data_IF_127294171384
#
_entry.id   IF_127294171384
#
_cell.length_a   1.000
_cell.length_b   1.000
_cell.length_c   1.000
_cell.angle_alpha   90.00
_cell.angle_beta   90.00
_cell.angle_gamma   90.00
#
_symmetry.space_group_name_H-M   'P 1'
#
loop_
_entity.id
_entity.type
_entity.pdbx_description
1 polymer ?
#
# COMPACT_ATOMS: atom_id res chain seq x y z
N UNK A 1 11.66 -2.89 26.59
CA UNK A 1 10.35 -1.85 26.10
C UNK A 1 9.93 -1.30 27.70
N UNK A 2 9.73 0.03 27.38
CA UNK A 2 8.19 1.05 28.73
C UNK A 2 7.04 -0.40 28.87
N UNK A 3 7.11 0.76 30.25
CA UNK A 3 5.57 0.10 30.76
C UNK A 3 4.00 0.79 29.66
N UNK A 4 4.35 2.01 29.57
CA UNK A 4 3.16 2.32 28.73
C UNK A 4 2.92 1.93 27.37
N UNK A 5 4.77 1.63 26.92
CA UNK A 5 4.61 1.12 25.37
C UNK A 5 3.82 -0.68 25.51
N UNK A 6 4.07 -1.61 26.39
CA UNK A 6 3.70 -2.47 26.36
C UNK A 6 1.95 -3.04 26.97
N UNK A 7 1.74 -1.70 27.15
CA UNK A 7 0.36 -1.59 27.43
C UNK A 7 -0.59 -1.34 26.05
N UNK A 8 0.16 -0.35 25.59
CA UNK A 8 -0.37 -0.22 23.94
C UNK A 8 -0.21 -1.04 23.36
N UNK A 9 0.61 -2.04 22.68
CA UNK A 9 0.39 -3.56 22.68
C UNK A 9 -0.37 -4.27 22.97
N UNK A 10 -0.84 -4.30 24.30
CA UNK A 10 -1.85 -5.21 24.68
C UNK A 10 -3.20 -4.92 24.14
N UNK A 11 -3.33 -3.24 24.81
CA UNK A 11 -4.49 -2.82 23.59
C UNK A 11 -4.51 -3.10 22.58
N UNK A 12 -4.07 -2.92 21.58
CA UNK A 12 -4.22 -3.15 20.32
C UNK A 12 -4.23 -4.73 20.06
N UNK A 13 -3.78 -5.35 20.41
CA UNK A 13 -4.08 -7.22 20.88
C UNK A 13 -5.61 -7.30 20.59
N UNK A 14 -5.76 -6.87 21.60
CA UNK A 14 -7.77 -7.14 22.32
C UNK A 14 -8.68 -6.34 20.92
N UNK A 15 -8.03 -4.92 20.47
CA UNK A 15 -8.86 -4.61 19.40
C UNK A 15 -8.59 -5.45 17.99
N UNK A 16 -7.11 -6.01 18.08
CA UNK A 16 -7.24 -6.85 16.78
C UNK A 16 -7.78 -8.00 16.41
N UNK A 17 -8.18 -8.71 17.92
CA UNK A 17 -8.89 -9.73 18.35
C UNK A 17 -10.55 -9.94 17.63
N UNK A 18 -10.98 -8.09 17.97
CA UNK A 18 -12.19 -7.95 18.12
C UNK A 18 -12.08 -7.64 16.19
N UNK A 19 -10.87 -6.86 15.82
CA UNK A 19 -11.56 -6.66 14.24
C UNK A 19 -11.67 -8.11 13.12
N UNK A 20 -10.73 -8.91 13.36
CA UNK A 20 -10.52 -10.37 13.04
C UNK A 20 -11.88 -11.18 13.40
N UNK A 21 -12.62 -10.86 14.41
CA UNK A 21 -14.05 -11.78 14.46
C UNK A 21 -15.25 -10.85 13.79
N UNK A 22 -14.78 -9.56 13.91
CA UNK A 22 -15.97 -8.75 13.27
C UNK A 22 -15.73 -8.81 11.25
N UNK A 23 -14.59 -8.78 10.97
CA UNK A 23 -13.45 -8.73 9.37
C UNK A 23 -14.75 -7.92 8.95
N UNK A 24 -15.08 -6.50 9.49
CA UNK A 24 -15.60 -5.47 8.12
C UNK A 24 -15.10 -5.28 6.79
N UNK A 25 -15.18 -5.24 5.75
CA UNK A 25 -14.56 -4.83 4.86
C UNK A 25 -14.52 -3.27 4.45
N UNK A 26 -13.30 -2.76 4.63
CA UNK A 26 -12.76 -0.91 4.92
C UNK A 26 -12.00 -0.59 3.77
N UNK A 27 -11.53 -1.33 2.78
CA UNK A 27 -10.91 -0.85 1.88
C UNK A 27 -10.57 -2.43 0.65
N UNK A 28 -11.25 -2.00 -0.70
CA UNK A 28 -11.30 -2.59 -1.73
C UNK A 28 -10.50 -2.69 -3.08
N UNK A 29 -9.09 -2.95 -3.04
CA UNK A 29 -8.07 -3.12 -3.67
C UNK A 29 -8.52 -3.51 -5.58
N UNK A 30 -8.88 -2.63 -6.63
CA UNK A 30 -8.85 -3.28 -7.62
C UNK A 30 -7.96 -3.20 -8.48
N UNK A 31 -7.21 -4.24 -8.74
CA UNK A 31 -5.89 -4.51 -10.25
C UNK A 31 -6.73 -4.04 -10.98
N UNK A 32 -7.15 -3.10 -12.03
CA UNK A 32 -7.72 -2.76 -12.90
C UNK A 32 -7.21 -3.20 -14.17
N UNK A 33 -5.84 -3.34 -13.99
CA UNK A 33 -5.25 -3.42 -14.89
C UNK A 33 -3.50 -3.99 -14.67
N UNK A 34 -3.07 -5.03 -15.50
CA UNK A 34 -1.32 -4.76 -15.50
C UNK A 34 -0.74 -4.00 -16.79
N UNK A 35 -1.21 -3.37 -17.19
CA UNK A 35 -0.53 -2.50 -17.72
C UNK A 35 0.42 -1.40 -17.46
N UNK A 36 1.46 -1.00 -17.42
CA UNK A 36 2.26 0.37 -17.28
C UNK A 36 2.63 0.92 -17.83
N UNK A 37 2.96 2.21 -18.02
CA UNK A 37 4.03 2.99 -18.59
C UNK A 37 5.33 3.14 -17.99
N UNK A 38 5.75 2.90 -17.13
CA UNK A 38 7.17 2.84 -16.48
C UNK A 38 7.40 1.23 -16.54
N UNK A 39 8.63 1.37 -16.12
CA UNK A 39 9.39 0.50 -15.62
C UNK A 39 10.37 0.14 -14.57
N UNK A 40 9.36 0.56 -13.33
CA UNK A 40 10.34 0.68 -12.27
C UNK A 40 11.52 0.00 -11.71
N UNK A 41 12.56 -0.01 -11.47
CA UNK A 41 13.36 -0.92 -10.76
C UNK A 41 12.74 -1.73 -9.81
N UNK A 42 11.80 -0.98 -8.89
CA UNK A 42 11.42 -2.15 -7.28
C UNK A 42 10.19 -2.22 -7.63
N UNK A 43 9.52 -2.72 -8.98
CA UNK A 43 8.23 -3.07 -8.59
C UNK A 43 7.91 -4.60 -8.36
N UNK A 44 7.02 -4.45 -7.75
CA UNK A 44 7.16 -6.14 -7.08
C UNK A 44 6.25 -6.45 -8.17
N UNK A 45 5.43 -6.29 -8.89
CA UNK A 45 4.62 -6.84 -10.00
C UNK A 45 4.87 -7.06 -10.95
N UNK A 46 6.13 -6.41 -11.53
CA UNK A 46 6.54 -6.60 -12.67
C UNK A 46 6.09 -6.33 -14.01
N UNK A 47 5.03 -5.29 -13.90
CA UNK A 47 3.67 -4.53 -14.50
C UNK A 47 4.58 -3.68 -15.75
N UNK A 48 4.35 -4.21 -17.13
CA UNK A 48 5.43 -3.49 -18.36
C UNK A 48 4.24 -2.67 -18.98
N UNK A 49 4.37 -2.21 -20.03
CA UNK A 49 3.57 -1.14 -21.04
C UNK A 49 2.48 -2.48 -22.20
N UNK A 50 3.24 -3.74 -22.08
CA UNK A 50 1.69 -4.41 -22.47
C UNK A 50 2.29 -5.87 -21.27
N UNK A 51 0.43 -6.20 -21.35
CA UNK A 51 0.15 -7.61 -20.66
C UNK A 51 -0.36 -8.48 -21.44
N UNK A 52 -0.32 -9.39 -21.21
CA UNK A 52 -1.02 -10.77 -21.78
C UNK A 52 -2.33 -10.73 -21.13
N UNK A 53 -2.71 -10.45 -19.74
CA UNK A 53 -4.02 -10.20 -19.10
C UNK A 53 -4.75 -9.49 -20.03
N UNK A 54 -5.88 -9.20 -20.36
CA UNK A 54 -6.39 -8.24 -20.21
C UNK A 54 -6.95 -7.27 -19.38
N UNK A 55 -7.36 -5.86 -19.44
CA UNK A 55 -7.81 -5.16 -18.86
C UNK A 55 -9.19 -5.56 -18.26
N UNK A 56 -9.96 -5.97 -17.22
CA UNK A 56 -11.03 -6.68 -16.86
C UNK A 56 -12.36 -5.73 -16.81
N UNK A 57 -12.89 -6.06 -17.72
CA UNK A 57 -14.61 -5.32 -18.42
C UNK A 57 -15.21 -4.50 -16.70
N UNK A 58 -14.77 -3.47 -16.62
CA UNK A 58 -15.71 -2.73 -15.37
C UNK A 58 -17.12 -3.53 -14.62
N UNK A 59 -18.25 -3.90 -15.76
CA UNK A 59 -19.12 -4.97 -15.43
C UNK A 59 -18.96 -6.02 -14.43
N UNK A 60 -17.77 -6.63 -14.68
CA UNK A 60 -17.18 -7.46 -13.76
C UNK A 60 -16.82 -7.22 -12.65
N UNK A 61 -16.50 -6.27 -12.63
CA UNK A 61 -16.09 -5.93 -10.83
C UNK A 61 -17.39 -5.02 -10.39
N UNK A 62 -18.15 -4.34 -11.09
CA UNK A 62 -19.28 -4.31 -10.38
C UNK A 62 -20.19 -4.76 -10.10
N UNK A 63 -20.35 -6.05 -10.24
CA UNK A 63 -21.42 -7.32 -9.52
C UNK A 63 -20.51 -7.34 -8.35
N UNK A 64 -19.00 -7.14 -8.06
CA UNK A 64 -18.53 -7.51 -6.91
C UNK A 64 -19.17 -6.42 -5.78
N UNK A 65 -19.03 -5.41 -6.39
CA UNK A 65 -19.49 -4.22 -5.71
C UNK A 65 -21.05 -4.32 -5.14
N UNK A 66 -21.67 -4.41 -6.62
CA UNK A 66 -23.36 -4.70 -6.05
C UNK A 66 -23.76 -5.61 -5.16
N UNK A 67 -22.95 -6.64 -4.74
CA UNK A 67 -22.75 -7.80 -3.76
C UNK A 67 -22.18 -7.35 -2.92
N UNK A 68 -21.32 -6.91 -2.26
CA UNK A 68 -20.94 -6.19 -1.09
C UNK A 68 -22.13 -5.31 -0.58
N UNK A 69 -22.45 -4.27 -1.53
CA UNK A 69 -23.82 -3.49 -1.07
C UNK A 69 -24.67 -4.13 -0.35
N UNK A 70 -25.22 -5.34 -0.93
CA UNK A 70 -26.57 -6.14 0.37
C UNK A 70 -26.19 -6.38 1.29
N UNK A 71 -24.33 -6.18 1.75
CA UNK A 71 -24.10 -7.02 2.89
C UNK A 71 -23.90 -5.84 3.77
N UNK A 72 -23.02 -4.83 3.47
CA UNK A 72 -22.59 -3.79 4.39
C UNK A 72 -22.92 -2.23 3.76
N UNK A 73 -22.89 -1.08 4.32
CA UNK A 73 -23.09 0.19 3.87
C UNK A 73 -21.46 0.48 2.79
N UNK A 74 -22.08 0.52 1.70
CA UNK A 74 -20.74 1.28 0.63
C UNK A 74 -19.72 2.02 0.88
N UNK A 75 -20.40 3.27 1.82
CA UNK A 75 -19.85 4.91 2.28
C UNK A 75 -18.26 4.60 3.10
N UNK A 76 -18.39 3.15 3.94
CA UNK A 76 -17.85 2.71 4.26
C UNK A 76 -16.97 1.95 4.05
N UNK A 77 -16.80 1.33 2.85
CA UNK A 77 -15.77 0.85 1.62
C UNK A 77 -15.29 1.83 0.69
N UNK A 78 -13.58 2.06 1.12
CA UNK A 78 -13.09 2.42 -0.13
C UNK A 78 -12.33 1.85 -1.15
N UNK A 79 -13.19 1.64 -2.29
CA UNK A 79 -12.11 1.01 -3.16
C UNK A 79 -10.91 1.92 -3.86
N UNK A 80 -10.13 0.80 -4.05
CA UNK A 80 -9.03 1.76 -4.72
C UNK A 80 -8.58 1.54 -5.90
N UNK A 81 -8.32 2.22 -6.90
CA UNK A 81 -8.15 1.54 -8.50
C UNK A 81 -6.67 1.35 -8.37
N UNK A 82 -6.02 0.54 -8.91
CA UNK A 82 -4.52 0.43 -8.81
C UNK A 82 -4.11 -0.77 -9.77
N UNK A 83 -2.94 -0.97 -9.81
CA UNK A 83 -2.38 -2.22 -10.40
C UNK A 83 -0.87 -2.04 -11.45
N UNK A 84 -0.86 -2.17 -12.39
CA UNK A 84 0.09 -1.19 -13.21
C UNK A 84 0.38 0.24 -12.85
N UNK A 85 -0.15 0.95 -13.94
CA UNK A 85 -0.82 2.24 -13.96
C UNK A 85 -2.22 2.69 -14.39
N UNK A 86 -3.13 2.78 -13.11
CA UNK A 86 -4.45 2.54 -13.52
C UNK A 86 -5.16 3.31 -14.72
N UNK A 87 -4.23 4.50 -14.89
CA UNK A 87 -4.96 6.03 -15.87
C UNK A 87 -4.02 4.72 -17.61
N UNK A 88 -3.52 4.03 -17.51
CA UNK A 88 -3.60 3.00 -19.04
C UNK A 88 -4.78 2.90 -18.76
N UNK A 89 -5.63 2.56 -18.18
CA UNK A 89 -7.47 2.44 -18.62
C UNK A 89 -8.06 3.44 -19.52
N UNK A 90 -8.43 3.61 -20.32
CA UNK A 90 -9.23 4.83 -21.53
C UNK A 90 -10.13 4.91 -20.46
N UNK A 91 -11.11 3.89 -19.92
CA UNK A 91 -12.79 4.26 -19.06
C UNK A 91 -12.37 4.43 -17.95
N UNK A 92 -10.92 4.71 -17.48
CA UNK A 92 -11.12 4.78 -15.56
C UNK A 92 -12.00 6.03 -15.23
N UNK A 93 -12.31 7.15 -15.87
CA UNK A 93 -13.33 8.06 -14.78
C UNK A 93 -14.64 7.49 -15.24
N UNK A 94 -15.16 6.83 -16.31
CA UNK A 94 -16.62 6.21 -16.53
C UNK A 94 -16.11 5.12 -14.96
N UNK A 95 -15.28 4.53 -14.32
CA UNK A 95 -15.04 3.12 -13.35
C UNK A 95 -15.01 4.08 -12.58
N UNK A 96 -14.81 5.15 -12.49
CA UNK A 96 -15.10 5.86 -11.56
C UNK A 96 -16.41 6.31 -10.46
N UNK A 97 -16.82 7.22 -11.87
CA UNK A 97 -18.16 7.43 -11.62
C UNK A 97 -19.00 6.08 -11.21
N UNK A 98 -18.85 5.31 -11.71
CA UNK A 98 -19.65 3.95 -11.83
C UNK A 98 -19.53 3.22 -10.42
N UNK A 99 -18.42 3.04 -9.52
CA UNK A 99 -17.96 3.06 -8.27
C UNK A 99 -18.85 4.32 -7.29
N UNK A 100 -18.82 5.31 -7.47
CA UNK A 100 -19.03 6.50 -6.93
C UNK A 100 -20.69 6.35 -6.52
N UNK A 101 -21.09 6.13 -7.64
CA UNK A 101 -22.71 6.02 -7.84
C UNK A 101 -23.21 4.96 -7.22
N UNK A 102 -22.44 3.99 -7.23
CA UNK A 102 -23.19 3.12 -5.97
C UNK A 102 -22.70 3.04 -4.44
N UNK A 103 -22.37 4.35 -4.42
CA UNK A 103 -22.08 4.66 -2.95
C UNK A 103 -20.95 5.08 -2.34
N UNK A 104 -19.96 3.84 -2.88
CA UNK A 104 -18.78 3.57 -2.45
C UNK A 104 -17.85 4.94 -2.80
N UNK A 105 -16.81 5.13 -1.94
CA UNK A 105 -15.74 6.36 -1.66
C UNK A 105 -14.52 5.60 -2.71
N UNK A 106 -14.27 6.18 -3.81
CA UNK A 106 -13.23 5.78 -5.09
C UNK A 106 -11.63 6.58 -4.40
N UNK A 107 -10.68 6.17 -4.65
CA UNK A 107 -9.42 6.38 -4.05
C UNK A 107 -8.69 5.81 -5.51
N UNK A 108 -7.12 6.28 -5.77
CA UNK A 108 -6.25 6.16 -6.91
C UNK A 108 -4.97 6.08 -6.08
N UNK A 109 -4.88 4.93 -6.65
CA UNK A 109 -2.95 4.93 -6.78
C UNK A 109 -2.04 5.14 -8.32
N UNK A 110 -1.39 6.24 -8.30
CA UNK A 110 -0.50 6.20 -9.19
C UNK A 110 1.02 6.67 -9.17
N UNK A 111 1.41 6.64 -10.73
CA UNK A 111 2.65 6.62 -10.45
C UNK A 111 3.41 8.14 -11.22
N UNK A 112 1.78 8.93 -11.58
CA UNK A 112 1.56 10.48 -11.92
C UNK A 112 1.90 10.54 -12.91
N UNK A 113 2.59 9.73 -14.06
CA UNK A 113 3.04 10.35 -15.54
C UNK A 113 1.91 10.69 -16.66
N UNK A 114 0.72 10.70 -16.15
CA UNK A 114 0.15 11.18 -17.08
C UNK A 114 -1.50 11.76 -16.21
N UNK A 115 -1.15 12.12 -15.23
CA UNK A 115 -1.97 12.81 -14.06
C UNK A 115 -1.87 14.85 -14.29
N UNK A 116 -2.51 14.77 -15.62
CA UNK A 116 -2.96 16.50 -15.64
C UNK A 116 -3.90 17.36 -14.85
N UNK A 117 -3.59 18.86 -14.33
CA UNK A 117 -4.46 18.98 -13.97
C UNK A 117 -6.41 18.48 -14.58
N UNK A 118 -5.90 18.78 -16.17
CA UNK A 118 -7.91 18.53 -16.91
C UNK A 118 -7.76 16.88 -16.63
N UNK A 119 -6.98 16.36 -16.55
CA UNK A 119 -7.52 14.62 -16.11
C UNK A 119 -7.73 14.13 -14.82
N UNK A 120 -7.17 15.54 -13.67
CA UNK A 120 -7.72 15.43 -12.58
C UNK A 120 -8.95 16.08 -12.18
N UNK A 121 -8.88 16.93 -12.99
CA UNK A 121 -10.86 17.61 -12.74
C UNK A 121 -11.51 16.70 -13.32
N UNK A 122 -11.80 16.17 -14.77
CA UNK A 122 -11.96 14.58 -14.91
C UNK A 122 -12.65 13.80 -13.58
N UNK A 123 -11.24 13.30 -13.09
CA UNK A 123 -11.42 12.34 -12.13
C UNK A 123 -12.03 12.62 -10.43
N UNK A 124 -12.13 13.74 -10.29
CA UNK A 124 -12.58 14.55 -9.20
C UNK A 124 -14.21 14.64 -9.99
N UNK A 125 -14.86 15.03 -10.72
CA UNK A 125 -15.61 15.18 -11.41
C UNK A 125 -16.55 13.87 -11.27
N UNK A 126 -16.01 12.50 -11.61
CA UNK A 126 -16.51 11.57 -11.56
C UNK A 126 -16.44 11.15 -10.06
N UNK A 127 -16.01 11.68 -9.17
CA UNK A 127 -16.48 11.39 -8.18
C UNK A 127 -14.65 10.49 -6.98
N UNK A 128 -13.84 10.77 -7.64
CA UNK A 128 -12.62 10.49 -7.01
C UNK A 128 -12.47 11.39 -5.62
N UNK A 129 -12.05 10.96 -4.56
CA UNK A 129 -11.71 11.37 -3.20
C UNK A 129 -10.32 11.01 -2.64
N UNK A 130 -9.79 10.42 -3.07
CA UNK A 130 -8.37 9.82 -2.55
C UNK A 130 -7.39 9.85 -3.65
N UNK A 131 -6.47 10.22 -3.52
CA UNK A 131 -5.10 9.86 -4.14
C UNK A 131 -3.49 9.75 -4.13
N UNK A 132 -2.91 8.85 -3.68
CA UNK A 132 -1.17 8.63 -3.93
C UNK A 132 -0.53 8.76 -5.12
N UNK A 133 0.23 9.34 -4.71
CA UNK A 133 1.20 9.34 -6.40
C UNK A 133 2.96 9.53 -5.96
N UNK A 134 3.07 8.47 -6.47
CA UNK A 134 4.81 8.18 -6.31
C UNK A 134 5.94 8.97 -6.65
N UNK A 135 6.57 9.47 -5.12
CA UNK A 135 7.76 10.34 -5.37
C UNK A 135 8.63 10.38 -4.70
N UNK A 136 9.77 9.47 -5.50
CA UNK A 136 10.97 9.05 -4.65
C UNK A 136 12.24 9.59 -4.13
N UNK A 137 12.66 10.90 -4.78
CA UNK A 137 13.56 11.57 -4.55
C UNK A 137 13.83 12.56 -5.37
N UNK A 138 15.30 13.51 -5.66
CA UNK A 138 15.60 14.59 -6.65
C UNK A 138 14.93 13.56 -8.07
N UNK A 139 15.34 14.74 -8.89
CA UNK A 139 15.41 14.52 -10.66
C UNK A 139 16.42 12.94 -10.88
N UNK A 140 17.54 13.01 -10.53
CA UNK A 140 18.23 11.55 -10.83
C UNK A 140 17.79 10.52 -10.46
N UNK A 141 18.07 10.59 -8.89
CA UNK A 141 17.07 9.59 -8.40
C UNK A 141 16.05 8.52 -8.46
N UNK A 142 14.87 10.04 -8.98
CA UNK A 142 13.39 9.60 -9.09
C UNK A 142 13.45 8.83 -10.13
N UNK A 143 13.94 9.40 -11.06
CA UNK A 143 14.17 8.45 -12.54
C UNK A 143 14.95 7.77 -13.02
N UNK A 144 15.60 7.19 -12.06
CA UNK A 144 16.45 6.11 -12.00
C UNK A 144 15.79 4.88 -11.37
N UNK A 145 14.71 5.48 -10.51
CA UNK A 145 13.68 4.13 -9.77
C UNK A 145 12.60 4.18 -10.82
N UNK A 146 12.01 4.82 -11.45
CA UNK A 146 10.85 5.01 -11.99
C UNK A 146 11.53 4.38 -13.78
N UNK A 147 12.81 4.15 -14.09
CA UNK A 147 13.36 4.30 -15.30
C UNK A 147 12.55 4.74 -16.59
N UNK A 148 12.52 5.92 -16.14
CA UNK A 148 11.59 7.28 -17.23
C UNK A 148 12.20 8.73 -16.80
N UNK A 149 13.34 9.46 -17.64
CA UNK A 149 13.84 10.59 -17.76
C UNK A 149 12.53 11.29 -17.49
N UNK A 150 11.44 11.35 -18.25
CA UNK A 150 10.46 12.28 -17.84
C UNK A 150 9.70 12.18 -16.45
N UNK A 151 9.72 11.26 -15.40
CA UNK A 151 9.38 10.91 -14.68
C UNK A 151 8.84 12.28 -13.31
N UNK A 152 10.25 12.75 -12.78
CA UNK A 152 10.50 13.48 -12.23
C UNK A 152 9.27 14.65 -12.72
N UNK A 153 9.28 15.00 -13.38
CA UNK A 153 8.95 15.98 -14.45
C UNK A 153 7.08 16.07 -14.25
N UNK A 154 7.02 15.06 -14.90
CA UNK A 154 5.11 14.84 -14.47
C UNK A 154 5.39 14.41 -12.92
N UNK A 155 5.39 14.18 -11.84
CA UNK A 155 5.50 14.01 -11.00
C UNK A 155 4.74 15.42 -9.96
N UNK A 156 5.64 16.12 -10.54
CA UNK A 156 5.95 17.99 -10.14
C UNK A 156 4.62 18.11 -10.78
N UNK A 157 4.27 18.02 -11.88
CA UNK A 157 2.82 18.68 -12.60
C UNK A 157 1.86 18.05 -11.72
N UNK A 158 1.62 16.90 -11.61
CA UNK A 158 0.74 16.05 -10.55
C UNK A 158 0.47 16.60 -9.28
N UNK A 159 1.88 16.61 -8.73
CA UNK A 159 1.75 17.33 -7.35
C UNK A 159 1.07 18.92 -7.15
N UNK A 160 1.30 19.71 -8.13
CA UNK A 160 0.71 21.15 -8.77
C UNK A 160 -1.02 20.85 -8.73
N UNK A 161 -1.13 20.04 -9.47
CA UNK A 161 -2.39 19.98 -9.74
C UNK A 161 -3.51 19.36 -8.59
N UNK A 162 -2.66 18.33 -7.89
CA UNK A 162 -3.77 17.83 -6.32
C UNK A 162 -3.34 19.12 -5.78
N UNK A 163 -2.62 19.96 -6.06
CA UNK A 163 -2.73 21.17 -4.29
C UNK A 163 -3.70 21.78 -4.70
N UNK A 164 -4.03 21.93 -6.51
CA UNK A 164 -5.47 22.84 -6.61
C UNK A 164 -6.93 22.26 -6.47
N UNK A 165 -6.70 21.06 -5.42
CA UNK A 165 -7.99 19.70 -5.00
C UNK A 165 -7.85 20.29 -3.58
N UNK A 166 -8.88 21.48 -3.07
CA UNK A 166 -9.18 21.44 -1.05
C UNK A 166 -9.64 20.30 -0.85
N UNK A 167 -10.57 19.11 -1.71
CA UNK A 167 -11.41 18.58 -0.96
C UNK A 167 -10.98 17.18 -1.45
N UNK A 168 -9.84 16.74 -2.30
CA UNK A 168 -9.13 15.61 -2.48
C UNK A 168 -7.77 15.82 -1.11
N UNK A 169 -8.49 13.91 -0.95
CA UNK A 169 -7.49 13.69 0.21
C UNK A 169 -6.37 12.96 -0.79
N UNK A 170 -5.04 13.67 -0.55
CA UNK A 170 -3.71 13.27 -1.28
C UNK A 170 -2.67 12.98 0.04
N UNK A 171 -1.49 12.06 -0.68
CA UNK A 171 -0.49 11.74 -0.55
C UNK A 171 0.99 11.89 -1.34
N UNK A 172 1.82 11.99 -1.00
CA UNK A 172 3.17 11.49 -1.78
C UNK A 172 3.55 10.10 -0.89
N UNK A 173 4.01 9.01 -1.76
CA UNK A 173 4.96 7.88 -1.60
C UNK A 173 6.51 7.79 -2.27
N UNK A 174 7.19 7.36 -1.14
CA UNK A 174 8.53 7.33 -1.23
C UNK A 174 9.01 5.82 -1.14
N UNK A 175 9.53 5.46 -2.37
CA UNK A 175 10.21 4.17 -1.35
C UNK A 175 12.08 4.35 -1.34
N UNK A 176 12.59 4.37 -0.38
CA UNK A 176 13.35 4.93 0.40
C UNK A 176 14.43 3.42 -0.06
N UNK A 177 15.95 3.99 -0.57
CA UNK A 177 16.39 2.83 -0.57
C UNK A 177 18.58 3.64 -0.40
N UNK A 178 18.96 2.86 -0.73
CA UNK A 178 20.90 3.06 -0.17
C UNK A 178 21.05 4.57 -0.88
N UNK A 179 20.42 4.88 -1.81
CA UNK A 179 20.54 6.10 -2.69
C UNK A 179 20.01 7.79 -1.78
N UNK A 180 18.66 7.16 -1.78
CA UNK A 180 17.75 8.23 -1.37
C UNK A 180 18.11 8.44 0.39
N UNK A 181 18.58 7.54 1.23
CA UNK A 181 18.42 7.82 2.64
C UNK A 181 19.50 8.95 2.47
N UNK A 182 20.47 9.04 2.11
CA UNK A 182 21.51 9.87 2.68
C UNK A 182 21.00 11.51 2.72
N UNK A 183 19.73 11.94 1.78
CA UNK A 183 19.40 13.14 2.16
C UNK A 183 17.64 13.19 2.15
N UNK A 184 17.33 12.46 2.74
CA UNK A 184 16.08 12.53 3.58
C UNK A 184 15.66 14.16 4.02
N UNK A 185 16.22 14.45 4.88
CA UNK A 185 16.04 16.07 5.53
C UNK A 185 16.19 16.71 3.87
N UNK A 186 16.56 17.42 3.20
CA UNK A 186 16.95 18.03 2.02
C UNK A 186 15.37 17.80 1.35
N UNK A 187 15.32 16.64 0.98
CA UNK A 187 14.05 15.94 0.52
C UNK A 187 12.40 16.26 1.07
N UNK A 188 12.75 15.96 2.06
CA UNK A 188 11.58 16.26 3.55
C UNK A 188 11.29 18.07 3.50
N UNK A 189 12.66 18.63 3.66
CA UNK A 189 12.19 20.39 3.25
C UNK A 189 11.64 20.59 2.02
N UNK A 190 12.28 20.14 0.67
CA UNK A 190 11.44 20.20 -0.44
C UNK A 190 10.22 19.80 -0.94
N UNK A 191 9.82 18.89 -0.10
CA UNK A 191 8.29 18.29 -0.31
C UNK A 191 7.23 19.16 0.12
N UNK A 192 8.12 19.91 1.71
CA UNK A 192 7.27 20.95 2.59
C UNK A 192 7.54 21.96 1.33
N UNK A 193 8.27 22.74 0.77
CA UNK A 193 7.98 23.68 0.04
C UNK A 193 6.83 23.46 -1.47
N UNK A 194 6.65 22.46 -1.71
CA UNK A 194 6.14 22.02 -2.90
C UNK A 194 4.42 22.14 -2.22
N UNK A 195 4.47 22.23 -0.74
CA UNK A 195 2.74 22.26 -0.08
C UNK A 195 2.67 20.99 0.37
N UNK A 196 3.29 20.02 0.04
CA UNK A 196 3.20 18.61 0.46
C UNK A 196 2.84 18.45 1.76
N UNK A 197 1.59 17.71 2.28
CA UNK A 197 1.36 17.98 3.72
C UNK A 197 1.36 16.14 4.54
N UNK A 198 1.12 15.62 3.80
CA UNK A 198 0.79 14.21 3.86
C UNK A 198 2.33 13.27 2.96
N UNK A 199 3.45 12.39 3.60
CA UNK A 199 4.50 11.69 3.12
C UNK A 199 4.56 10.37 4.11
N UNK A 200 4.23 8.93 3.14
CA UNK A 200 4.20 7.76 3.45
C UNK A 200 6.06 7.27 2.99
N UNK A 201 6.64 6.87 3.79
CA UNK A 201 7.78 6.06 3.34
C UNK A 201 7.77 4.54 3.37
N UNK A 202 7.95 3.89 2.37
CA UNK A 202 8.17 2.64 2.21
C UNK A 202 9.56 2.15 2.31
N UNK A 203 9.96 0.86 2.65
CA UNK A 203 11.06 0.38 2.46
C UNK A 203 10.99 -0.26 0.62
N UNK A 204 11.72 -0.92 0.05
CA UNK A 204 11.43 -1.68 -0.94
C UNK A 204 12.02 -3.05 -0.73
N UNK A 205 10.79 -3.69 -1.26
CA UNK A 205 10.48 -4.89 -0.99
C UNK A 205 11.06 -5.86 -1.65
N UNK A 206 11.79 -6.90 -1.34
CA UNK A 206 13.13 -7.78 -2.22
C UNK A 206 12.18 -8.60 -2.80
N UNK A 207 11.19 -8.37 -4.35
CA UNK A 207 10.10 -9.00 -5.08
C UNK A 207 10.12 -8.51 -5.99
N UNK A 208 9.87 -9.59 -7.42
CA UNK A 208 9.24 -8.80 -8.54
C UNK A 208 11.34 -8.28 -9.19
N UNK A 209 11.16 -7.07 -9.77
CA UNK A 209 12.42 -6.43 -10.21
C UNK A 209 13.15 -6.10 -9.38
N UNK A 210 12.91 -6.16 -8.12
CA UNK A 210 13.75 -5.62 -6.99
C UNK A 210 14.49 -6.75 -6.47
N UNK A 211 14.24 -8.35 -7.11
CA UNK A 211 15.17 -9.19 -6.83
C UNK A 211 16.48 -9.00 -6.76
N UNK A 212 17.09 -9.44 -6.25
CA UNK A 212 18.80 -9.62 -6.36
C UNK A 212 19.14 -8.08 -6.55
N UNK A 213 18.86 -7.05 -6.29
CA UNK A 213 19.33 -5.69 -6.48
C UNK A 213 19.41 -5.03 -4.71
N UNK A 214 20.89 -5.18 -4.21
CA UNK A 214 21.00 -5.12 -2.97
C UNK A 214 21.04 -2.96 -3.00
N UNK A 215 21.26 -2.79 -3.92
CA UNK A 215 21.00 -1.01 -4.33
C UNK A 215 19.63 -0.29 -3.49
N UNK A 216 19.01 -1.28 -3.95
CA UNK A 216 17.33 -0.73 -3.51
C UNK A 216 16.93 -1.26 -1.84
N UNK A 217 18.12 -2.29 -1.52
CA UNK A 217 17.87 -2.78 -0.03
C UNK A 217 18.53 -1.90 1.04
N UNK A 218 17.80 -1.06 2.17
CA UNK A 218 18.40 -0.28 3.43
C UNK A 218 19.36 -1.85 3.88
N UNK A 219 20.31 -1.54 4.56
CA UNK A 219 21.28 -2.15 5.77
C UNK A 219 20.53 -1.61 7.10
N UNK A 220 20.89 -2.59 7.93
CA UNK A 220 20.04 -2.47 9.15
C UNK A 220 20.13 -0.87 9.79
N UNK A 221 21.48 -0.85 10.28
CA UNK A 221 21.42 1.06 10.55
C UNK A 221 21.34 1.56 9.72
N UNK A 222 20.69 1.95 8.55
CA UNK A 222 20.52 2.82 7.09
C UNK A 222 18.73 2.70 7.94
N UNK A 223 18.31 1.29 7.66
CA UNK A 223 16.64 1.24 8.03
C UNK A 223 16.55 2.12 9.40
N UNK A 224 17.31 1.77 10.41
CA UNK A 224 16.80 2.44 12.19
C UNK A 224 17.46 4.34 11.39
N UNK A 225 18.36 4.58 10.80
CA UNK A 225 18.05 5.52 10.67
C UNK A 225 16.92 6.88 10.14
N UNK A 226 16.56 5.72 9.45
CA UNK A 226 15.13 6.08 8.18
C UNK A 226 14.22 6.68 9.54
N UNK A 227 14.13 5.10 10.16
CA UNK A 227 12.89 5.21 11.49
C UNK A 227 13.02 6.56 12.33
N UNK A 228 14.55 6.94 12.97
CA UNK A 228 14.49 8.24 13.72
C UNK A 228 14.18 9.12 12.50
N UNK A 229 14.81 9.37 11.83
CA UNK A 229 14.34 10.26 10.75
C UNK A 229 12.83 10.76 10.84
N UNK A 230 12.10 9.54 10.16
CA UNK A 230 10.67 9.62 10.19
C UNK A 230 9.91 10.35 12.11
N UNK A 231 10.50 9.83 13.08
CA UNK A 231 10.30 9.71 14.07
C UNK A 231 10.46 11.32 15.02
N UNK A 232 11.60 11.87 14.12
CA UNK A 232 12.06 13.15 14.20
C UNK A 232 11.06 14.55 13.42
N UNK A 233 10.94 14.16 12.42
CA UNK A 233 10.36 14.72 11.05
C UNK A 233 8.32 14.97 11.61
N UNK A 234 8.63 14.02 12.64
CA UNK A 234 6.89 13.75 13.12
C UNK A 234 6.70 14.61 13.89
N UNK A 235 7.97 14.94 15.40
CA UNK A 235 7.97 15.84 16.04
C UNK A 235 7.95 16.93 16.05
N UNK A 236 8.95 17.60 14.73
CA UNK A 236 8.52 18.87 13.90
C UNK A 236 7.60 19.55 13.63
N UNK A 237 6.22 18.42 13.09
CA UNK A 237 4.69 18.76 12.72
C UNK A 237 4.96 19.66 11.61
N UNK A 238 5.74 19.19 10.71
CA UNK A 238 5.70 20.50 9.46
C UNK A 238 5.30 19.80 8.10
N UNK A 239 5.50 18.31 8.05
CA UNK A 239 5.06 17.31 7.35
C UNK A 239 4.82 16.40 8.10
N UNK A 240 3.48 15.30 8.13
CA UNK A 240 3.11 14.20 8.97
C UNK A 240 4.03 13.42 7.90
N UNK A 241 5.03 12.94 8.43
CA UNK A 241 5.26 11.47 7.66
C UNK A 241 5.12 9.92 8.57
N UNK A 242 4.51 9.51 7.49
CA UNK A 242 4.10 8.18 8.19
C UNK A 242 5.38 6.67 7.70
N UNK A 243 5.81 5.81 8.28
CA UNK A 243 6.12 4.69 7.97
C UNK A 243 5.18 3.89 7.07
N UNK A 244 5.00 2.67 6.29
CA UNK A 244 3.76 2.54 5.50
C UNK A 244 3.95 1.28 6.29
N UNK A 245 2.91 0.29 5.25
CA UNK A 245 2.50 -0.61 6.42
C UNK A 245 3.53 -1.99 6.38
N UNK A 246 4.67 -1.76 6.44
CA UNK A 246 5.51 -2.67 6.09
C UNK A 246 5.94 -3.76 7.09
N UNK A 247 5.47 -3.32 8.08
CA UNK A 247 5.72 -4.47 9.22
C UNK A 247 5.80 -3.94 10.72
N UNK A 248 5.92 -5.03 11.91
CA UNK A 248 5.81 -4.71 13.30
C UNK A 248 7.42 -3.77 13.19
N UNK A 249 7.33 -2.99 14.52
CA UNK A 249 8.35 -2.14 14.44
C UNK A 249 9.05 -1.80 16.38
N UNK A 250 8.34 -2.93 16.87
CA UNK A 250 9.03 -2.75 18.70
C UNK A 250 8.67 -1.79 19.09
N UNK A 251 9.54 -1.07 19.61
CA UNK A 251 9.25 0.18 20.19
C UNK A 251 9.60 1.69 19.77
N UNK A 252 9.62 1.32 17.83
CA UNK A 252 8.68 2.38 16.88
C UNK A 252 7.32 2.40 16.92
N UNK A 253 6.67 1.69 17.19
CA UNK A 253 5.10 1.23 17.20
C UNK A 253 4.46 2.65 17.81
N UNK A 254 3.87 3.44 17.07
CA UNK A 254 3.21 4.59 17.53
C UNK A 254 4.38 6.00 17.66
N UNK A 255 5.48 5.82 16.95
CA UNK A 255 6.41 6.75 16.91
C UNK A 255 6.69 7.34 15.46
N UNK A 256 6.62 6.24 14.51
CA UNK A 256 6.44 6.46 13.44
C UNK A 256 5.41 6.35 12.53
N UNK A 257 4.03 6.56 12.94
CA UNK A 257 2.59 6.15 12.51
C UNK A 257 2.02 6.03 13.49
N UNK A 258 0.83 6.59 13.64
CA UNK A 258 -0.18 6.75 14.01
C UNK A 258 -0.85 5.73 15.24
N UNK A 259 -0.69 4.24 14.41
CA UNK A 259 -1.24 3.28 15.00
C UNK A 259 -0.16 1.67 15.27
N UNK A 260 -0.26 1.48 16.02
CA UNK A 260 0.40 -0.10 16.26
C UNK A 260 0.11 -0.96 15.24
N UNK A 261 1.59 -1.40 14.47
CA UNK A 261 1.07 -2.45 13.22
C UNK A 261 0.43 -3.69 13.45
N UNK A 262 -0.63 -4.15 12.66
CA UNK A 262 -1.11 -5.35 12.25
C UNK A 262 -1.44 -5.37 10.30
N UNK A 263 -0.96 -6.55 10.12
CA UNK A 263 -1.37 -6.64 8.72
C UNK A 263 -2.83 -6.67 8.56
N UNK A 264 -3.45 -5.76 8.14
CA UNK A 264 -5.05 -6.06 7.87
C UNK A 264 -5.29 -6.78 6.52
N UNK A 265 -4.72 -7.29 5.67
CA UNK A 265 -4.93 -8.30 4.87
C UNK A 265 -5.86 -9.49 5.15
N UNK A 266 -6.66 -9.93 4.65
CA UNK A 266 -8.27 -10.38 4.74
C UNK A 266 -8.87 -10.36 6.03
N UNK A 267 -8.61 -9.23 6.94
CA UNK A 267 -9.27 -8.67 7.96
C UNK A 267 -10.18 -7.44 7.86
N UNK A 268 -9.58 -6.36 7.20
CA UNK A 268 -10.59 -5.21 6.62
C UNK A 268 -10.20 -4.82 5.26
N UNK A 269 -9.15 -5.35 4.12
CA UNK A 269 -8.39 -5.14 3.37
C UNK A 269 -8.84 -6.34 2.68
N UNK A 270 -9.25 -6.73 0.95
CA UNK A 270 -9.19 -6.98 0.30
C UNK A 270 -8.98 -6.74 -1.00
N UNK A 271 -8.39 -7.67 -2.22
CA UNK A 271 -8.32 -7.62 -3.31
C UNK A 271 -9.12 -8.46 -4.39
N UNK A 272 -9.28 -7.69 -5.76
CA UNK A 272 -9.68 -8.49 -6.63
C UNK A 272 -8.77 -7.80 -7.90
N UNK A 273 -8.01 -9.36 -7.92
CA UNK A 273 -6.95 -9.00 -9.11
C UNK A 273 -7.20 -8.81 -10.65
N UNK A 274 -6.68 -8.38 -11.31
CA UNK A 274 -6.66 -8.81 -12.80
C UNK A 274 -7.27 -9.70 -13.39
N UNK A 275 -7.18 -10.67 -12.82
CA UNK A 275 -7.29 -12.02 -13.64
C UNK A 275 -8.85 -12.81 -13.15
N UNK A 276 -9.39 -11.38 -11.89
CA UNK A 276 -10.82 -11.87 -11.10
C UNK A 276 -10.21 -13.00 -9.43
N UNK A 277 -9.14 -13.10 -9.39
CA UNK A 277 -8.83 -13.87 -8.30
C UNK A 277 -9.32 -12.51 -6.85
N UNK A 278 -9.31 -13.49 -6.06
CA UNK A 278 -9.97 -12.55 -4.88
C UNK A 278 -8.28 -13.18 -4.03
N UNK A 279 -7.62 -12.01 -3.34
CA UNK A 279 -6.88 -12.09 -2.06
C UNK A 279 -6.81 -11.03 -1.60
N UNK A 280 -6.21 -11.16 0.03
CA UNK A 280 -6.25 -10.52 0.76
C UNK A 280 -5.34 -8.48 0.82
N UNK A 281 -4.70 -8.92 0.28
CA UNK A 281 -4.11 -7.44 -0.23
C UNK A 281 -3.20 -7.48 -1.57
N UNK A 282 -3.52 -6.65 -2.31
CA UNK A 282 -2.79 -6.41 -3.98
C UNK A 282 -1.13 -6.57 -3.88
N UNK A 283 -0.53 -6.21 -2.44
CA UNK A 283 0.70 -6.09 -2.66
C UNK A 283 1.35 -7.71 -2.14
N UNK A 284 0.63 -8.28 -1.86
CA UNK A 284 1.13 -9.98 -1.79
C UNK A 284 1.24 -10.85 -2.97
N UNK A 285 2.66 -11.29 -3.64
CA UNK A 285 2.55 -11.62 -4.55
C UNK A 285 2.75 -13.62 -4.48
N UNK A 286 2.76 -13.69 -3.71
CA UNK A 286 2.77 -15.13 -3.55
C UNK A 286 1.17 -15.74 -3.63
N UNK A 287 0.50 -17.06 -3.97
CA UNK A 287 -0.25 -17.75 -4.20
C UNK A 287 -1.29 -17.71 -2.77
N UNK A 288 -1.71 -17.29 -2.51
CA UNK A 288 -2.58 -16.88 -1.12
C UNK A 288 -4.39 -16.53 -1.52
N UNK A 289 -4.46 -16.72 -3.18
CA UNK A 289 -5.35 -16.33 -3.38
C UNK A 289 -6.48 -17.32 -2.66
N UNK A 290 -8.14 -17.27 -2.73
CA UNK A 290 -9.13 -17.79 -1.57
C UNK A 290 -10.03 -18.12 -2.64
N UNK A 291 -9.96 -17.39 -3.70
CA UNK A 291 -11.44 -17.76 -4.95
C UNK A 291 -11.48 -16.77 -5.85
N UNK A 292 -11.95 -17.17 -6.81
CA UNK A 292 -12.02 -16.37 -8.15
C UNK A 292 -13.65 -15.54 -8.73
N UNK A 293 -13.67 -14.33 -9.11
CA UNK A 293 -15.12 -13.66 -8.99
C UNK A 293 -15.74 -14.22 -10.31
N UNK A 294 -15.07 -15.04 -11.18
CA UNK A 294 -15.83 -15.76 -12.23
C UNK A 294 -16.10 -17.22 -11.74
N UNK A 295 -16.16 -17.66 -10.85
CA UNK A 295 -16.46 -18.72 -9.80
C UNK A 295 -16.95 -18.93 -8.40
N UNK A 296 -16.59 -17.73 -8.13
CA UNK A 296 -17.23 -17.77 -6.71
C UNK A 296 -17.84 -16.80 -5.95
N UNK A 297 -18.72 -16.48 -5.44
CA UNK A 297 -19.51 -15.02 -4.88
C UNK A 297 -18.25 -14.43 -3.50
N UNK A 298 -18.20 -13.12 -4.30
CA UNK A 298 -17.02 -12.63 -3.82
C UNK A 298 -17.27 -12.40 -2.15
N UNK A 299 -18.33 -12.23 -1.62
CA UNK A 299 -18.90 -12.13 -0.31
C UNK A 299 -18.77 -13.00 0.49
N UNK A 300 -19.01 -14.60 -0.05
CA UNK A 300 -18.99 -15.73 0.41
C UNK A 300 -17.46 -16.12 0.96
N UNK A 301 -16.92 -16.20 0.01
CA UNK A 301 -14.86 -16.39 -0.02
C UNK A 301 -14.91 -15.14 1.15
N UNK A 302 -14.81 -13.76 1.23
CA UNK A 302 -14.67 -12.91 2.13
C UNK A 302 -14.83 -13.28 3.61
N UNK A 303 -16.16 -13.84 3.46
CA UNK A 303 -16.85 -14.59 5.36
C UNK A 303 -16.23 -16.07 5.20
N UNK A 304 -16.33 -16.66 4.54
CA UNK A 304 -15.53 -17.71 5.08
C UNK A 304 -14.56 -18.77 4.35
N UNK A 305 -13.92 -18.16 3.73
CA UNK A 305 -12.43 -18.78 2.93
C UNK A 305 -11.09 -18.19 3.51
N UNK A 306 -11.03 -16.69 4.15
CA UNK A 306 -10.00 -16.46 4.36
C UNK A 306 -9.22 -16.43 5.67
N UNK A 307 -9.39 -17.60 6.25
CA UNK A 307 -8.72 -18.20 7.37
C UNK A 307 -7.44 -17.94 7.59
N UNK A 308 -6.47 -18.53 6.29
CA UNK A 308 -5.48 -18.54 6.07
C UNK A 308 -4.73 -16.83 6.28
N UNK A 309 -5.02 -16.01 6.13
CA UNK A 309 -5.70 -14.73 6.93
C UNK A 309 -6.03 -13.68 8.12
N UNK A 310 -6.85 -14.67 8.58
CA UNK A 310 -7.58 -14.53 9.78
C UNK A 310 -6.56 -15.48 11.32
N UNK A 311 -6.00 -17.00 11.00
CA UNK A 311 -5.36 -17.52 11.58
C UNK A 311 -4.45 -17.65 11.62
N UNK A 312 -3.32 -16.98 11.89
CA UNK A 312 -1.88 -16.81 11.94
C UNK A 312 -0.89 -17.66 12.59
N UNK A 313 -1.31 -18.55 12.81
CA UNK A 313 -1.00 -19.54 13.83
C UNK A 313 0.29 -20.64 13.16
N UNK A 314 0.06 -20.75 11.86
CA UNK A 314 0.50 -21.30 10.53
C UNK A 314 2.40 -20.77 10.23
N UNK A 315 2.29 -19.16 10.77
CA UNK A 315 3.04 -18.50 10.46
C UNK A 315 3.91 -18.05 11.63
N UNK A 316 3.73 -19.11 13.02
CA UNK A 316 4.49 -19.39 13.64
C UNK A 316 5.88 -20.54 13.11
N UNK A 317 6.66 -20.50 12.53
CA UNK A 317 7.67 -21.25 12.09
C UNK A 317 9.22 -19.94 12.28
N UNK A 318 10.35 -20.67 11.60
CA UNK A 318 11.61 -20.33 11.59
C UNK A 318 11.70 -18.94 12.48
N UNK A 319 12.33 -18.30 12.24
CA UNK A 319 12.34 -17.07 12.80
C UNK A 319 11.08 -16.62 14.06
N UNK A 320 10.14 -16.83 13.50
CA UNK A 320 8.73 -16.29 14.09
C UNK A 320 9.20 -17.69 15.64
N UNK A 321 9.16 -19.10 15.62
CA UNK A 321 8.77 -20.04 16.26
C UNK A 321 8.98 -19.06 17.78
N UNK A 322 9.92 -18.60 18.04
CA UNK A 322 10.52 -18.62 19.31
C UNK A 322 10.74 -16.94 19.53
N UNK A 323 10.05 -16.45 18.62
CA UNK A 323 10.28 -14.72 18.91
C UNK A 323 9.11 -14.42 19.97
N UNK A 324 9.76 -13.54 20.94
CA UNK A 324 9.03 -12.77 21.94
C UNK A 324 8.15 -11.76 21.53
N UNK A 325 8.08 -11.51 20.53
CA UNK A 325 7.42 -10.63 19.76
C UNK A 325 6.14 -11.29 18.94
N UNK A 326 6.18 -12.50 18.80
CA UNK A 326 4.80 -13.10 18.31
C UNK A 326 3.83 -12.52 18.66
N UNK A 327 3.58 -12.25 20.23
CA UNK A 327 2.15 -12.07 20.53
C UNK A 327 1.25 -10.81 20.17
N UNK A 328 2.16 -9.78 18.93
CA UNK A 328 2.26 -8.14 18.89
C UNK A 328 1.91 -9.03 17.65
N UNK A 329 3.02 -8.95 17.32
CA UNK A 329 3.57 -9.08 15.68
C UNK A 329 2.69 -9.80 14.63
N UNK A 330 2.50 -11.18 15.21
CA UNK A 330 1.31 -11.89 14.78
C UNK A 330 2.02 -12.49 12.84
N UNK A 331 3.84 -12.91 13.29
CA UNK A 331 4.45 -13.13 11.92
C UNK A 331 4.37 -11.93 10.64
N UNK A 332 4.17 -11.13 11.00
CA UNK A 332 4.51 -10.12 10.30
C UNK A 332 3.56 -9.39 8.74
N UNK A 333 3.71 -8.82 7.85
CA UNK A 333 3.16 -8.75 6.86
C UNK A 333 2.75 -10.05 6.19
N UNK A 334 1.83 -10.21 5.45
CA UNK A 334 1.61 -11.77 4.51
C UNK A 334 2.55 -11.08 3.16
N UNK A 335 2.87 -9.70 2.82
CA UNK A 335 3.22 -9.70 1.48
C UNK A 335 4.82 -9.87 1.77
N UNK A 336 5.56 -10.17 2.64
CA UNK A 336 6.94 -10.25 2.92
C UNK A 336 7.23 -11.71 3.23
N UNK A 337 5.84 -12.37 2.57
CA UNK A 337 6.16 -14.12 2.73
C UNK A 337 5.93 -14.19 1.45
N UNK A 338 7.11 -15.56 1.22
CA UNK A 338 7.14 -16.44 -0.40
C UNK A 338 5.53 -17.35 0.21
N UNK A 339 5.49 -18.26 -1.27
CA UNK A 339 4.50 -19.04 -1.69
C UNK A 339 4.61 -20.69 -0.42
N UNK A 340 6.27 -20.50 0.01
CA UNK A 340 5.69 -21.63 0.99
C UNK A 340 5.64 -21.28 2.83
N UNK A 341 5.27 -19.80 2.68
CA UNK A 341 5.35 -18.97 4.24
C UNK A 341 6.48 -18.61 4.48
N UNK A 342 7.90 -18.58 4.23
CA UNK A 342 8.34 -18.46 4.81
C UNK A 342 8.83 -16.69 4.58
N UNK A 343 8.98 -15.90 5.72
CA UNK A 343 9.42 -14.91 6.04
C UNK A 343 10.45 -14.37 5.36
N UNK A 344 10.89 -13.51 4.75
CA UNK A 344 11.69 -12.98 3.71
C UNK A 344 12.68 -11.75 4.09
N UNK A 345 12.10 -11.08 4.78
CA UNK A 345 12.15 -9.84 5.89
C UNK A 345 11.77 -9.56 6.93
N UNK A 346 11.86 -9.55 8.15
CA UNK A 346 11.56 -8.98 9.35
C UNK A 346 12.24 -7.88 9.59
N UNK A 347 11.58 -6.80 9.90
CA UNK A 347 11.46 -4.92 10.65
C UNK A 347 12.28 -4.88 11.43
N UNK A 348 11.44 -5.63 12.90
CA UNK A 348 12.06 -6.11 14.19
C UNK A 348 13.70 -6.59 13.98
N UNK A 349 13.80 -7.77 13.51
CA UNK A 349 14.90 -8.11 13.22
C UNK A 349 16.12 -7.11 13.28
N UNK A 350 15.72 -6.61 11.73
CA UNK A 350 16.84 -5.23 11.73
C UNK A 350 16.94 -4.38 12.78
N UNK A 351 16.04 -3.99 13.57
CA UNK A 351 16.09 -3.34 14.19
C UNK A 351 16.99 -3.74 15.62
N UNK A 352 16.68 -4.94 15.93
CA UNK A 352 17.64 -5.17 16.79
C UNK A 352 18.86 -6.33 16.99
N UNK A 353 19.34 -5.78 15.46
CA UNK A 353 20.20 -6.81 15.10
C UNK A 353 21.73 -6.08 14.97
N UNK A 354 21.21 -4.28 15.11
CA UNK A 354 22.39 -3.66 15.72
C UNK A 354 23.39 -3.23 16.41
#
# INVERSE_FOLDING_TARGET
>A
MRISKRLMLELNRAVLKQRVEEHELHQLFWECTLRCNLNCRHCGSDCRMLSEQNDMPIGDFLKVLDEIKTHQDPSKVMVITTGGEPMMRRDLAECGAEISKRGFVWGMVTNGMLLTPEKLDEFVANGLRSIAVSFDGFEEDHNWMRGNASSYKNVLTAVEAMRQHPTLTWDVITCVNQRTIKYLPEFRDFLISLGITRWRLFTVFPFGRAEGEPELQLSNAQFVEMLEFIKQTRLEGKIRADYGCDGFLGDYEGEVRNHVYSCSAGINIASVLADGSISGCLSIRADYHQGNIYKDSFWDVWQNRFNVYRDRKWMKKDDCADCKMWRYCLGNGMHLRDGEGKLQVCQYHKIISQ
#
